data_IF_028511035504
#
_entry.id   IF_028511035504
#
_cell.length_a   1.000
_cell.length_b   1.000
_cell.length_c   1.000
_cell.angle_alpha   90.00
_cell.angle_beta   90.00
_cell.angle_gamma   90.00
#
_symmetry.space_group_name_H-M   'P 1'
#
loop_
_entity.id
_entity.type
_entity.pdbx_description
1 polymer ?
#
# COMPACT_ATOMS: atom_id res chain seq x y z
N UNK A 1 29.68 49.55 -11.26
CA UNK A 1 29.43 48.74 -13.34
C UNK A 1 30.70 47.74 -12.84
N UNK A 2 30.38 46.64 -13.02
CA UNK A 2 29.60 45.49 -13.75
C UNK A 2 29.33 44.63 -12.79
N UNK A 3 28.13 44.17 -11.94
CA UNK A 3 27.94 42.89 -11.67
C UNK A 3 27.58 41.68 -12.54
N UNK A 4 28.80 40.72 -13.17
CA UNK A 4 28.27 39.94 -13.55
C UNK A 4 28.01 38.49 -12.63
N UNK A 5 26.75 37.75 -12.79
CA UNK A 5 26.00 36.90 -12.27
C UNK A 5 26.68 35.57 -12.68
N UNK A 6 26.91 34.67 -11.40
CA UNK A 6 27.56 33.12 -11.22
C UNK A 6 26.16 32.93 -11.86
N UNK A 7 26.56 31.39 -12.76
CA UNK A 7 25.44 30.58 -13.23
C UNK A 7 25.14 29.68 -12.15
N UNK A 8 23.56 29.76 -12.17
CA UNK A 8 22.59 28.64 -11.27
C UNK A 8 22.86 27.89 -11.93
N UNK A 9 23.48 26.58 -10.20
CA UNK A 9 23.68 25.48 -10.37
C UNK A 9 22.11 24.47 -10.02
N UNK A 10 22.13 23.66 -11.09
CA UNK A 10 20.86 23.03 -11.31
C UNK A 10 21.06 21.95 -10.04
N UNK A 11 19.72 21.84 -9.37
CA UNK A 11 19.22 21.49 -8.40
C UNK A 11 18.71 19.57 -9.34
N UNK A 12 19.12 18.67 -8.13
CA UNK A 12 18.49 17.32 -7.94
C UNK A 12 17.28 17.21 -8.30
N UNK A 13 16.49 17.08 -9.09
CA UNK A 13 15.20 16.94 -9.25
C UNK A 13 14.61 16.44 -8.70
N UNK A 14 13.60 17.06 -7.83
CA UNK A 14 12.26 16.59 -6.60
C UNK A 14 11.23 15.98 -7.75
N UNK A 15 11.62 14.96 -8.02
CA UNK A 15 10.60 14.30 -8.74
C UNK A 15 8.89 14.30 -8.67
N UNK A 16 8.79 14.33 -7.56
CA UNK A 16 7.26 14.77 -7.09
C UNK A 16 7.03 16.32 -7.11
N UNK A 17 7.96 17.23 -7.12
CA UNK A 17 8.28 18.66 -7.62
C UNK A 17 7.67 19.03 -9.22
N UNK A 18 8.60 18.15 -9.63
CA UNK A 18 8.81 18.13 -11.47
C UNK A 18 7.54 17.75 -11.74
N UNK A 19 6.70 16.56 -11.36
CA UNK A 19 5.28 15.84 -11.82
C UNK A 19 4.49 16.61 -11.60
N UNK A 20 4.52 17.77 -10.33
CA UNK A 20 3.88 18.54 -9.65
C UNK A 20 3.57 19.44 -10.85
N UNK A 21 4.91 20.26 -10.81
CA UNK A 21 4.98 21.07 -11.94
C UNK A 21 4.61 20.82 -13.57
N UNK A 22 4.69 19.84 -14.17
CA UNK A 22 4.09 19.62 -15.18
C UNK A 22 3.11 19.56 -15.18
N UNK A 23 2.01 18.96 -14.28
CA UNK A 23 0.53 18.92 -14.10
C UNK A 23 -0.14 20.13 -14.03
N UNK A 24 0.54 21.21 -13.35
CA UNK A 24 0.58 22.67 -13.63
C UNK A 24 0.55 23.36 -14.70
N UNK A 25 1.32 22.66 -15.77
CA UNK A 25 1.74 23.50 -17.02
C UNK A 25 0.90 22.70 -17.81
N UNK A 26 0.36 21.55 -17.68
CA UNK A 26 -0.70 21.56 -18.64
C UNK A 26 -2.09 21.41 -17.98
N UNK A 27 -2.17 22.23 -17.13
CA UNK A 27 -3.50 22.40 -16.22
C UNK A 27 -4.29 21.53 -15.73
N UNK A 28 -3.68 20.43 -15.39
CA UNK A 28 -3.69 19.43 -14.98
C UNK A 28 -3.91 19.40 -13.13
N UNK A 29 -5.27 18.93 -12.28
CA UNK A 29 -5.33 18.52 -11.08
C UNK A 29 -4.41 17.75 -10.61
N UNK A 30 -3.75 18.07 -9.33
CA UNK A 30 -2.69 17.15 -8.79
C UNK A 30 -3.49 16.69 -7.70
N UNK A 31 -4.59 15.44 -8.32
CA UNK A 31 -5.53 14.33 -8.12
C UNK A 31 -4.39 13.35 -8.13
N UNK A 32 -4.45 12.01 -7.10
CA UNK A 32 -3.90 10.79 -7.32
C UNK A 32 -3.88 10.47 -8.00
N UNK A 33 -5.01 10.10 -9.41
CA UNK A 33 -4.97 9.36 -10.80
C UNK A 33 -4.11 9.80 -11.49
N UNK A 34 -4.26 11.27 -11.49
CA UNK A 34 -3.38 11.80 -12.32
C UNK A 34 -2.02 12.17 -12.26
N UNK A 35 -1.67 11.78 -11.19
CA UNK A 35 0.15 11.43 -10.24
C UNK A 35 0.45 10.51 -10.57
N UNK A 36 -0.30 9.47 -10.72
CA UNK A 36 0.10 8.48 -10.75
C UNK A 36 0.69 8.10 -12.79
N UNK A 37 -0.39 8.34 -13.17
CA UNK A 37 -0.31 8.97 -14.76
C UNK A 37 1.00 9.40 -15.33
N UNK A 38 1.43 10.48 -14.77
CA UNK A 38 2.51 11.65 -15.07
C UNK A 38 3.75 10.89 -14.13
N UNK A 39 3.20 10.12 -12.85
CA UNK A 39 4.83 9.47 -12.49
C UNK A 39 5.71 8.64 -13.17
N UNK A 40 4.69 7.64 -13.73
CA UNK A 40 4.87 6.61 -14.76
C UNK A 40 5.67 6.99 -16.19
N UNK A 41 4.63 7.93 -17.00
CA UNK A 41 5.05 8.37 -18.07
C UNK A 41 6.49 9.13 -17.88
N UNK A 42 7.06 10.21 -16.13
CA UNK A 42 7.89 10.49 -16.28
C UNK A 42 9.37 9.68 -15.96
N UNK A 43 9.21 8.77 -15.38
CA UNK A 43 10.19 7.85 -15.08
C UNK A 43 10.72 6.71 -16.27
N UNK A 44 9.61 6.86 -17.00
CA UNK A 44 10.26 5.95 -18.69
C UNK A 44 9.88 4.67 -18.73
N UNK A 45 9.11 4.52 -17.78
CA UNK A 45 8.60 2.64 -17.96
C UNK A 45 7.71 2.19 -18.63
N UNK A 46 6.59 3.06 -19.26
CA UNK A 46 6.35 3.13 -20.37
C UNK A 46 6.57 3.99 -21.47
N UNK A 47 7.52 4.31 -22.77
CA UNK A 47 7.39 4.83 -23.67
C UNK A 47 6.29 4.92 -24.53
N UNK A 48 5.08 4.12 -24.85
CA UNK A 48 3.60 4.63 -25.31
C UNK A 48 2.65 5.55 -24.66
N UNK A 49 3.30 4.89 -23.17
CA UNK A 49 2.24 6.29 -22.36
C UNK A 49 2.90 7.61 -22.32
N UNK A 50 4.16 8.03 -22.47
CA UNK A 50 4.54 9.23 -22.61
C UNK A 50 4.58 9.71 -23.13
N UNK A 51 4.48 9.30 -25.08
CA UNK A 51 4.24 9.48 -26.05
C UNK A 51 2.53 9.81 -26.74
N UNK A 52 2.10 9.20 -25.66
CA UNK A 52 0.16 9.39 -25.90
C UNK A 52 -0.10 10.38 -25.04
N UNK A 53 0.38 10.53 -23.70
CA UNK A 53 0.23 11.97 -22.89
C UNK A 53 0.73 13.05 -23.26
N UNK A 54 2.13 13.02 -24.26
CA UNK A 54 2.32 14.00 -24.59
C UNK A 54 1.36 15.00 -25.94
N UNK A 55 1.23 13.76 -26.54
CA UNK A 55 -0.08 14.10 -27.54
C UNK A 55 -1.27 14.63 -27.30
N UNK A 56 -1.78 14.53 -26.24
CA UNK A 56 -2.56 15.34 -25.57
C UNK A 56 -2.68 16.85 -25.13
N UNK A 57 -1.76 17.04 -25.38
CA UNK A 57 -0.83 18.59 -24.95
C UNK A 57 -1.33 19.64 -23.88
N UNK A 58 -1.03 20.57 -23.87
CA UNK A 58 -1.18 21.77 -22.71
C UNK A 58 -3.24 22.01 -22.59
N UNK A 59 -3.89 21.48 -22.61
CA UNK A 59 -5.08 21.28 -22.91
C UNK A 59 -5.63 20.07 -22.69
N UNK A 60 -5.37 19.11 -21.90
CA UNK A 60 -5.82 17.54 -21.46
C UNK A 60 -7.01 17.72 -20.68
N UNK A 61 -8.11 17.59 -21.20
CA UNK A 61 -9.18 17.14 -20.29
C UNK A 61 -9.18 16.29 -19.46
N UNK A 62 -10.26 16.00 -18.14
CA UNK A 62 -10.34 14.99 -17.30
C UNK A 62 -10.49 13.67 -17.83
N UNK A 63 -11.57 13.50 -18.95
CA UNK A 63 -12.09 12.56 -19.51
C UNK A 63 -11.16 11.92 -20.60
N UNK A 64 -10.16 12.92 -21.17
CA UNK A 64 -8.85 12.36 -22.02
C UNK A 64 -7.85 11.54 -21.09
N UNK A 65 -7.32 12.29 -19.88
CA UNK A 65 -6.96 11.93 -19.09
C UNK A 65 -7.15 10.30 -18.50
N UNK A 66 -8.41 10.70 -18.09
CA UNK A 66 -9.02 8.70 -17.92
C UNK A 66 -8.72 7.42 -18.06
N UNK A 67 -9.12 8.00 -19.77
CA UNK A 67 -9.35 6.94 -20.69
C UNK A 67 -7.91 6.97 -21.61
N UNK A 68 -6.56 7.50 -21.11
CA UNK A 68 -5.61 6.85 -21.29
C UNK A 68 -5.01 6.09 -20.36
N UNK A 69 -5.54 6.52 -18.67
CA UNK A 69 -4.92 6.30 -17.51
C UNK A 69 -5.68 4.93 -17.75
N UNK A 70 -7.26 4.46 -18.72
CA UNK A 70 -8.18 3.51 -18.83
C UNK A 70 -6.81 2.30 -19.76
N UNK A 71 -6.40 2.90 -20.49
CA UNK A 71 -5.88 1.93 -21.87
C UNK A 71 -4.71 1.38 -21.22
N UNK A 72 -3.86 2.51 -20.28
CA UNK A 72 -2.24 2.15 -19.70
C UNK A 72 -2.58 1.33 -18.28
N UNK A 73 -3.56 2.24 -17.73
CA UNK A 73 -3.30 1.29 -16.35
C UNK A 73 -4.57 0.59 -16.19
N UNK A 74 -4.91 -0.23 -17.34
CA UNK A 74 -6.32 -1.13 -16.90
C UNK A 74 -6.56 -2.15 -16.07
N UNK A 75 -5.30 -2.27 -15.04
CA UNK A 75 -5.40 -2.56 -13.75
C UNK A 75 -4.78 -1.58 -12.37
N UNK A 76 -4.22 -0.14 -12.85
CA UNK A 76 -4.04 0.64 -11.16
C UNK A 76 -4.96 0.32 -10.28
N UNK A 77 -3.84 0.13 -9.40
CA UNK A 77 -4.50 0.01 -7.83
C UNK A 77 -6.03 0.83 -7.57
N UNK A 78 -5.39 2.09 -7.55
CA UNK A 78 -6.87 3.53 -7.24
C UNK A 78 -7.62 3.21 -7.70
N UNK A 79 -7.63 2.71 -9.16
CA UNK A 79 -9.04 2.58 -9.88
C UNK A 79 -9.91 1.48 -9.79
N UNK A 80 -9.24 -0.04 -9.54
CA UNK A 80 -9.30 -1.16 -8.81
C UNK A 80 -9.90 -1.00 -7.50
N UNK A 81 -9.59 -0.03 -6.57
CA UNK A 81 -9.91 0.04 -5.19
C UNK A 81 -11.27 1.22 -5.39
N UNK A 82 -11.50 2.38 -6.16
CA UNK A 82 -12.40 3.13 -6.62
C UNK A 82 -13.73 2.07 -6.92
N UNK A 83 -13.57 1.48 -7.86
CA UNK A 83 -14.45 0.19 -7.93
C UNK A 83 -15.14 -0.47 -7.39
N UNK A 84 -14.16 -1.17 -7.06
CA UNK A 84 -14.72 -1.93 -5.76
C UNK A 84 -15.70 -1.60 -4.63
N UNK A 85 -14.73 -0.16 -3.85
CA UNK A 85 -15.81 0.66 -3.24
C UNK A 85 -16.93 1.18 -3.40
N UNK A 86 -16.99 1.41 -4.86
CA UNK A 86 -18.56 1.65 -5.75
C UNK A 86 -19.50 0.68 -5.69
N UNK A 87 -18.81 -0.89 -5.81
CA UNK A 87 -19.84 -2.05 -6.19
C UNK A 87 -20.20 -2.20 -4.18
N UNK A 88 -19.16 -1.97 -3.55
CA UNK A 88 -19.29 -2.35 -2.45
C UNK A 88 -20.94 -1.95 -1.59
N UNK A 89 -20.08 -0.15 -1.84
CA UNK A 89 -21.21 0.52 -1.75
C UNK A 89 -22.85 0.87 -2.28
N UNK A 90 -22.38 -0.39 -3.52
CA UNK A 90 -23.65 -0.47 -4.00
C UNK A 90 -24.92 -1.62 -3.69
N UNK A 91 -23.84 -2.99 -3.26
CA UNK A 91 -24.37 -4.17 -2.76
C UNK A 91 -24.84 -3.59 -1.48
N UNK A 92 -24.44 -2.62 -0.38
CA UNK A 92 -25.00 -2.70 0.82
C UNK A 92 -25.92 -1.63 0.58
N UNK A 93 -26.35 -0.62 -0.06
CA UNK A 93 -27.37 -0.25 -0.62
C UNK A 93 -28.24 -1.16 -0.83
N UNK A 94 -28.63 -2.14 -1.31
CA UNK A 94 -29.11 -3.18 -2.10
C UNK A 94 -29.70 -4.00 -1.15
N UNK A 95 -28.69 -4.39 0.13
CA UNK A 95 -28.91 -5.41 1.50
C UNK A 95 -29.82 -4.15 2.26
N UNK A 96 -29.52 -2.75 2.46
CA UNK A 96 -30.20 -1.90 3.37
C UNK A 96 -32.00 -2.14 2.62
N UNK A 97 -31.82 -2.46 1.21
CA UNK A 97 -33.78 -2.10 0.36
C UNK A 97 -34.32 -3.65 0.97
N UNK A 98 -33.46 -4.77 0.56
CA UNK A 98 -33.85 -6.11 1.04
C UNK A 98 -34.49 -5.78 2.52
N UNK A 99 -33.51 -5.08 3.60
CA UNK A 99 -33.69 -5.46 4.57
C UNK A 99 -35.20 -4.60 5.31
N UNK A 100 -35.55 -3.55 4.47
CA UNK A 100 -36.46 -2.40 5.06
C UNK A 100 -37.43 -2.93 4.66
N UNK A 101 -37.35 -3.82 3.28
CA UNK A 101 -38.81 -4.40 2.68
C UNK A 101 -39.44 -5.68 3.71
N UNK A 102 -38.42 -6.33 4.07
CA UNK A 102 -38.65 -7.39 5.40
C UNK A 102 -39.01 -6.64 6.57
N UNK A 103 -38.61 -5.22 6.98
CA UNK A 103 -39.57 -4.64 8.27
C UNK A 103 -40.38 -4.48 7.71
N UNK A 104 -41.32 -3.97 6.81
CA UNK A 104 -42.45 -3.25 6.29
C UNK A 104 -43.62 -4.59 6.04
N UNK A 105 -43.05 -5.49 5.78
CA UNK A 105 -43.94 -6.77 5.94
C UNK A 105 -44.01 -7.38 6.87
N UNK A 106 -42.68 -7.54 8.01
CA UNK A 106 -43.18 -7.66 9.77
C UNK A 106 -44.32 -6.66 10.35
N UNK A 107 -44.31 -5.45 9.75
CA UNK A 107 -45.22 -4.38 10.54
C UNK A 107 -46.32 -4.90 9.76
N UNK A 108 -46.67 -5.28 8.64
CA UNK A 108 -48.02 -5.12 8.14
C UNK A 108 -48.26 -6.59 8.62
N UNK A 109 -47.89 -7.98 8.73
CA UNK A 109 -48.13 -8.58 9.55
C UNK A 109 -48.51 -8.54 11.25
N UNK A 110 -47.99 -8.13 11.53
CA UNK A 110 -48.40 -7.29 12.88
C UNK A 110 -49.61 -6.48 13.29
N UNK A 111 -49.65 -5.45 12.00
CA UNK A 111 -50.82 -5.19 11.95
C UNK A 111 -52.46 -5.68 11.67
N UNK A 112 -52.27 -6.80 10.88
CA UNK A 112 -53.07 -8.08 10.71
C UNK A 112 -53.38 -8.76 11.89
N UNK A 113 -52.42 -9.37 12.89
CA UNK A 113 -52.44 -9.82 13.94
C UNK A 113 -53.65 -8.85 15.05
N UNK A 114 -52.75 -7.69 15.42
CA UNK A 114 -53.44 -6.62 16.12
C UNK A 114 -55.05 -6.56 15.59
N UNK A 115 -55.39 -6.19 14.52
CA UNK A 115 -56.84 -6.11 14.06
C UNK A 115 -57.77 -7.77 14.30
N UNK A 116 -57.03 -8.59 14.02
CA UNK A 116 -57.45 -9.92 14.08
C UNK A 116 -58.08 -10.19 15.58
N UNK A 117 -57.36 -9.50 16.23
CA UNK A 117 -57.06 -10.32 17.80
C UNK A 117 -58.08 -8.78 18.28
N UNK A 118 -58.28 -7.73 17.62
CA UNK A 118 -59.89 -6.97 18.05
C UNK A 118 -60.76 -7.30 17.56
N UNK A 119 -61.37 -7.66 16.17
CA UNK A 119 -61.98 -9.03 15.91
C UNK A 119 -62.56 -10.26 17.00
N UNK A 120 -61.50 -10.82 17.05
CA UNK A 120 -61.83 -11.91 18.45
C UNK A 120 -62.59 -11.21 19.64
N UNK A 121 -61.68 -10.62 20.15
CA UNK A 121 -62.03 -9.91 21.64
C UNK A 121 -63.08 -9.03 21.75
N UNK A 122 -63.87 -9.05 21.21
CA UNK A 122 -64.66 -7.59 20.79
C UNK A 122 -66.05 -8.41 21.50
N UNK A 123 -66.66 -7.73 22.53
CA UNK A 123 -67.81 -8.28 23.70
C UNK A 123 -69.01 -7.82 22.33
N UNK A 124 -69.26 -8.97 21.53
CA UNK A 124 -70.85 -9.24 21.30
C UNK A 124 -70.58 -10.03 20.06
N UNK A 125 -71.12 -11.69 20.42
CA UNK A 125 -71.56 -12.55 19.54
C UNK A 125 -70.08 -12.84 18.36
N UNK A 126 -69.12 -13.83 19.08
CA UNK A 126 -68.45 -14.19 18.34
C UNK A 126 -68.51 -15.67 17.84
N UNK A 127 -69.16 -15.47 16.67
CA UNK A 127 -69.37 -16.73 15.47
C UNK A 127 -68.34 -17.84 14.94
N UNK A 128 -68.57 -18.90 15.40
CA UNK A 128 -67.70 -19.83 14.66
C UNK A 128 -67.17 -19.47 13.58
N UNK A 129 -67.80 -18.68 12.49
CA UNK A 129 -67.34 -18.03 11.46
C UNK A 129 -66.51 -17.17 10.91
N UNK A 130 -66.62 -16.68 12.32
CA UNK A 130 -65.88 -15.25 12.65
C UNK A 130 -64.30 -15.67 12.61
N UNK A 131 -64.46 -16.85 13.61
CA UNK A 131 -62.79 -17.86 14.14
C UNK A 131 -62.09 -18.30 12.90
N UNK A 132 -63.47 -19.48 12.21
CA UNK A 132 -62.69 -19.96 10.81
C UNK A 132 -62.37 -18.29 10.10
N UNK A 133 -62.57 -17.35 9.85
CA UNK A 133 -62.80 -16.18 8.68
C UNK A 133 -61.11 -15.94 9.61
N UNK A 134 -61.01 -15.71 10.74
CA UNK A 134 -59.54 -15.05 11.98
C UNK A 134 -58.61 -16.26 11.22
N UNK A 135 -58.75 -17.47 11.85
CA UNK A 135 -57.51 -18.70 11.64
C UNK A 135 -57.39 -18.53 9.93
N UNK A 136 -58.28 -18.52 9.19
CA UNK A 136 -57.62 -18.47 7.15
C UNK A 136 -56.85 -17.15 7.31
N UNK A 137 -56.81 -16.45 7.98
CA UNK A 137 -56.33 -14.82 6.93
C UNK A 137 -55.06 -14.91 8.39
N UNK A 138 -55.01 -15.49 9.43
CA UNK A 138 -53.48 -15.81 9.96
C UNK A 138 -52.57 -16.53 9.32
N UNK A 139 -53.62 -17.62 9.27
CA UNK A 139 -52.62 -18.95 8.37
C UNK A 139 -52.41 -18.06 7.05
N UNK A 140 -52.61 -17.73 6.12
CA UNK A 140 -52.30 -17.17 4.91
C UNK A 140 -51.51 -15.71 5.13
N UNK A 141 -51.56 -14.77 5.93
CA UNK A 141 -50.63 -13.85 6.03
C UNK A 141 -49.44 -14.73 6.50
N UNK A 142 -49.45 -15.66 7.75
CA UNK A 142 -47.98 -16.51 8.66
C UNK A 142 -47.52 -16.72 7.16
N UNK A 143 -48.40 -18.00 6.29
CA UNK A 143 -47.44 -18.40 4.91
C UNK A 143 -47.10 -17.86 4.17
N UNK A 144 -47.50 -16.17 3.94
CA UNK A 144 -46.44 -15.00 3.05
C UNK A 144 -45.72 -14.69 3.80
N UNK A 145 -45.84 -14.29 5.15
CA UNK A 145 -44.36 -13.78 5.87
C UNK A 145 -43.29 -14.81 6.14
N UNK A 146 -43.63 -16.18 6.21
CA UNK A 146 -42.62 -16.73 6.16
C UNK A 146 -42.08 -17.38 4.61
N UNK A 147 -42.94 -17.60 4.12
CA UNK A 147 -42.24 -16.83 2.08
C UNK A 147 -41.64 -15.67 2.16
N UNK A 148 -41.79 -14.75 2.21
CA UNK A 148 -40.62 -13.61 3.01
C UNK A 148 -39.57 -13.48 3.51
N UNK A 149 -39.59 -13.96 4.50
CA UNK A 149 -38.63 -14.46 5.65
C UNK A 149 -37.32 -15.16 4.43
N UNK A 150 -37.86 -16.36 4.05
CA UNK A 150 -37.23 -17.15 3.51
C UNK A 150 -35.82 -16.97 2.42
N UNK A 151 -37.10 -15.82 1.30
CA UNK A 151 -36.41 -15.15 0.28
C UNK A 151 -35.48 -14.12 0.70
N UNK A 152 -35.66 -13.24 1.84
CA UNK A 152 -34.80 -12.34 2.58
C UNK A 152 -33.81 -12.98 2.99
N UNK A 153 -34.01 -14.31 3.54
CA UNK A 153 -32.63 -14.79 3.92
C UNK A 153 -31.74 -15.75 2.40
N UNK A 154 -32.57 -16.14 1.78
CA UNK A 154 -31.66 -16.47 0.73
C UNK A 154 -30.82 -15.47 0.10
N UNK A 155 -31.93 -14.53 -0.42
CA UNK A 155 -31.17 -13.23 -0.96
C UNK A 155 -29.77 -12.41 0.19
N UNK A 156 -29.84 -12.54 1.24
CA UNK A 156 -29.31 -11.84 2.29
C UNK A 156 -27.39 -12.95 2.07
N UNK A 157 -27.42 -14.09 1.98
CA UNK A 157 -27.17 -15.00 2.04
C UNK A 157 -25.91 -15.05 0.54
N UNK A 158 -26.62 -14.68 -0.37
CA UNK A 158 -26.29 -14.99 -1.87
C UNK A 158 -25.26 -13.61 -2.14
N UNK A 159 -25.80 -12.75 -1.71
CA UNK A 159 -25.40 -10.88 -1.23
C UNK A 159 -24.19 -10.78 -0.68
N UNK A 160 -24.06 -11.43 1.01
CA UNK A 160 -22.99 -11.53 1.23
C UNK A 160 -21.86 -12.71 0.98
N UNK A 161 -22.29 -13.67 -0.17
CA UNK A 161 -21.29 -14.30 -0.60
C UNK A 161 -20.55 -13.55 -1.66
N UNK A 162 -21.21 -12.52 -2.50
CA UNK A 162 -20.74 -11.62 -3.53
C UNK A 162 -19.54 -10.72 -2.85
N UNK A 163 -20.00 -10.20 -2.24
CA UNK A 163 -19.04 -9.61 -1.32
C UNK A 163 -18.34 -9.77 -0.31
N UNK A 164 -17.81 -10.97 0.17
CA UNK A 164 -16.71 -11.25 0.58
C UNK A 164 -15.90 -11.58 -0.88
N UNK A 165 -16.47 -12.49 -1.76
CA UNK A 165 -15.51 -12.28 -2.95
C UNK A 165 -14.54 -10.89 -3.38
N UNK A 166 -15.83 -10.05 -3.64
CA UNK A 166 -15.08 -8.59 -4.03
C UNK A 166 -13.87 -8.29 -2.96
N UNK A 167 -14.33 -8.33 -1.39
CA UNK A 167 -13.52 -7.78 -0.65
C UNK A 167 -12.07 -8.87 -0.65
N UNK A 168 -11.85 -10.29 -0.83
CA UNK A 168 -11.13 -10.91 -1.45
C UNK A 168 -10.17 -10.96 -2.38
N UNK A 169 -10.69 -10.36 -3.81
CA UNK A 169 -9.81 -9.78 -4.55
C UNK A 169 -9.32 -8.92 -4.75
N UNK A 170 -9.56 -7.45 -3.64
CA UNK A 170 -9.21 -6.30 -3.82
C UNK A 170 -8.42 -6.33 -2.54
N UNK A 171 -8.40 -7.45 -1.81
CA UNK A 171 -7.43 -7.85 -0.64
C UNK A 171 -5.70 -8.77 -1.62
N UNK A 172 -6.38 -8.94 -2.35
CA UNK A 172 -5.43 -10.24 -3.22
C UNK A 172 -4.58 -8.50 -4.50
N UNK A 173 -5.49 -7.54 -4.94
CA UNK A 173 -5.12 -7.13 -5.44
C UNK A 173 -4.29 -5.92 -4.14
N UNK A 174 -4.42 -5.67 -3.44
CA UNK A 174 -3.74 -4.77 -2.50
C UNK A 174 -2.64 -5.56 -2.30
N UNK A 175 -2.45 -6.38 -1.79
CA UNK A 175 -1.25 -7.72 -1.63
C UNK A 175 -0.42 -7.33 -3.44
N UNK A 176 -0.49 -7.88 -4.10
CA UNK A 176 -0.03 -7.45 -5.63
C UNK A 176 0.82 -5.90 -5.61
N UNK A 177 -0.22 -5.04 -5.42
CA UNK A 177 0.13 -3.59 -5.75
C UNK A 177 1.54 -3.04 -4.56
N UNK A 178 1.53 -3.70 -3.46
CA UNK A 178 2.16 -3.07 -2.18
C UNK A 178 3.15 -4.28 -2.04
N UNK A 179 3.29 -5.78 -2.96
CA UNK A 179 4.81 -6.46 -2.42
C UNK A 179 5.72 -6.54 -4.20
N UNK A 180 6.81 -6.67 -3.33
CA UNK A 180 7.78 -6.86 -4.11
C UNK A 180 7.98 -8.45 -4.59
N UNK A 181 7.84 -8.11 -6.34
CA UNK A 181 7.24 -9.71 -6.08
C UNK A 181 8.54 -10.88 -6.11
N UNK A 182 9.89 -10.56 -5.56
CA UNK A 182 10.84 -11.36 -5.98
C UNK A 182 10.94 -11.91 -4.45
N UNK A 183 11.20 -11.07 -3.44
CA UNK A 183 11.09 -10.90 -2.42
C UNK A 183 10.18 -11.07 -1.05
N UNK A 184 9.21 -10.74 -1.75
CA UNK A 184 7.73 -10.74 -1.31
C UNK A 184 7.47 -9.85 0.31
N UNK A 185 8.41 -9.17 0.41
CA UNK A 185 8.30 -7.69 0.85
C UNK A 185 7.56 -6.64 0.63
N UNK A 186 7.43 -5.55 1.60
CA UNK A 186 6.64 -4.46 1.01
C UNK A 186 7.57 -3.98 -0.17
N UNK A 187 7.05 -3.19 -0.90
CA UNK A 187 7.52 -2.62 -2.36
C UNK A 187 7.76 -1.44 -2.08
N UNK A 188 8.40 -0.57 -2.80
CA UNK A 188 8.73 0.71 -2.49
C UNK A 188 7.59 1.79 -2.58
N UNK A 189 6.00 1.54 -3.09
CA UNK A 189 5.32 2.31 -2.60
C UNK A 189 4.32 2.37 -1.91
N UNK A 190 4.58 0.74 -1.24
CA UNK A 190 4.08 0.53 0.09
C UNK A 190 4.90 1.38 1.35
N UNK A 191 6.52 1.35 1.05
CA UNK A 191 7.52 2.15 2.23
C UNK A 191 7.15 3.22 2.23
N UNK A 192 6.61 4.07 0.81
CA UNK A 192 6.83 5.80 0.80
C UNK A 192 5.43 5.95 1.71
N UNK A 193 4.23 5.36 1.25
CA UNK A 193 3.10 5.48 2.33
C UNK A 193 3.17 5.33 3.52
N UNK A 194 3.85 4.25 4.00
CA UNK A 194 4.59 4.20 5.60
C UNK A 194 4.85 4.90 6.29
N UNK A 195 6.29 5.60 5.05
CA UNK A 195 6.81 6.55 5.94
C UNK A 195 5.98 7.70 6.35
N UNK A 196 5.03 8.38 5.11
CA UNK A 196 4.60 9.34 5.37
C UNK A 196 3.53 9.28 6.86
N UNK A 197 2.81 7.91 7.04
CA UNK A 197 1.75 8.23 7.82
C UNK A 197 2.49 7.93 9.09
N UNK A 198 4.14 8.26 9.50
CA UNK A 198 5.02 7.93 10.56
C UNK A 198 4.40 9.80 10.87
N UNK A 199 4.42 10.40 10.41
CA UNK A 199 4.63 11.71 10.27
C UNK A 199 3.02 12.36 10.45
N UNK A 200 2.18 12.27 10.10
CA UNK A 200 0.92 12.12 9.81
C UNK A 200 0.29 11.61 11.45
N UNK A 201 1.09 11.04 12.25
CA UNK A 201 0.41 10.88 13.67
C UNK A 201 1.97 11.25 14.36
N UNK A 202 1.79 12.34 15.29
CA UNK A 202 2.34 12.88 16.20
C UNK A 202 2.87 11.93 17.49
N UNK A 203 1.88 10.91 17.24
CA UNK A 203 2.45 9.61 18.76
C UNK A 203 3.28 9.01 18.84
N UNK A 204 3.36 8.37 17.32
CA UNK A 204 4.38 7.82 16.86
C UNK A 204 5.74 8.03 16.60
N UNK A 205 5.97 9.81 16.21
CA UNK A 205 7.62 9.96 15.68
C UNK A 205 8.59 10.14 16.77
N UNK A 206 8.45 10.16 18.56
CA UNK A 206 9.35 9.98 19.45
C UNK A 206 10.04 8.83 19.70
N UNK A 207 9.20 7.66 19.00
CA UNK A 207 9.78 6.14 19.12
C UNK A 207 9.93 5.26 17.83
N UNK A 208 9.90 5.82 16.66
CA UNK A 208 9.90 5.13 15.86
C UNK A 208 11.75 5.62 15.02
N UNK A 209 11.80 4.60 14.19
CA UNK A 209 13.25 4.54 13.36
C UNK A 209 12.93 4.47 12.36
N UNK A 210 13.43 4.64 11.30
CA UNK A 210 13.62 4.41 9.50
C UNK A 210 15.35 3.83 9.85
N UNK A 211 15.37 2.64 9.24
CA UNK A 211 16.60 1.93 9.01
C UNK A 211 16.84 1.79 7.25
N UNK A 212 17.60 2.14 6.90
CA UNK A 212 17.79 1.64 5.28
C UNK A 212 19.07 0.99 5.24
N UNK A 213 19.07 -0.36 4.40
CA UNK A 213 20.33 -1.10 4.59
C UNK A 213 20.26 -1.26 2.85
N UNK A 214 21.87 -1.58 2.61
CA UNK A 214 21.86 -1.55 0.81
C UNK A 214 23.07 -2.61 1.30
N UNK A 215 23.05 -3.59 -0.18
CA UNK A 215 23.96 -4.81 -0.31
C UNK A 215 25.04 -4.41 -0.38
N UNK A 216 26.22 -4.82 -0.43
CA UNK A 216 27.64 -4.34 -0.75
C UNK A 216 27.95 -4.92 -1.77
N UNK A 217 28.94 -4.51 -2.51
CA UNK A 217 29.33 -4.75 -4.07
C UNK A 217 28.47 -5.67 -4.87
N UNK A 218 26.73 -5.50 -4.34
CA UNK A 218 25.96 -6.19 -5.13
C UNK A 218 26.12 -6.76 -6.63
N UNK A 219 26.32 -5.42 -7.42
CA UNK A 219 26.58 -4.67 -8.81
C UNK A 219 27.72 -6.32 -8.88
N UNK A 220 29.13 -6.57 -8.17
CA UNK A 220 30.39 -7.27 -8.39
C UNK A 220 29.60 -8.18 -8.13
N UNK A 221 28.79 -8.97 -7.70
CA UNK A 221 28.32 -10.21 -7.76
C UNK A 221 27.35 -10.65 -8.83
N UNK A 222 26.55 -9.90 -9.13
CA UNK A 222 26.12 -9.81 -10.40
C UNK A 222 26.41 -10.05 -11.70
N UNK A 223 28.02 -9.01 -12.11
CA UNK A 223 28.87 -9.34 -12.49
C UNK A 223 29.77 -10.63 -12.88
N UNK A 224 29.73 -11.27 -11.68
CA UNK A 224 30.48 -12.44 -11.74
C UNK A 224 29.79 -13.20 -11.52
N UNK A 225 28.33 -13.75 -11.07
CA UNK A 225 27.93 -14.35 -11.27
C UNK A 225 26.75 -14.95 -11.95
N UNK A 226 25.97 -13.64 -12.60
CA UNK A 226 24.11 -13.32 -13.41
C UNK A 226 23.48 -13.15 -12.20
N UNK A 227 22.95 -12.14 -13.06
CA UNK A 227 21.50 -12.00 -12.04
C UNK A 227 20.60 -12.82 -11.68
N UNK A 228 20.39 -14.19 -12.09
CA UNK A 228 19.56 -15.38 -11.32
C UNK A 228 20.88 -15.56 -9.43
N UNK A 229 21.53 -15.61 -9.89
CA UNK A 229 22.01 -15.77 -8.74
C UNK A 229 22.21 -14.29 -7.23
N UNK A 230 22.19 -13.19 -8.08
CA UNK A 230 21.49 -12.10 -7.82
C UNK A 230 20.34 -12.38 -6.74
N UNK A 231 19.53 -12.96 -7.61
CA UNK A 231 17.74 -12.94 -7.20
C UNK A 231 17.93 -13.53 -5.96
N UNK A 232 18.66 -14.60 -5.66
CA UNK A 232 18.40 -16.01 -4.84
C UNK A 232 19.46 -15.39 -3.61
N UNK A 233 20.10 -13.86 -4.02
CA UNK A 233 21.07 -13.44 -2.81
C UNK A 233 19.61 -12.52 -2.34
N UNK A 234 19.40 -11.39 -3.09
CA UNK A 234 17.98 -11.05 -2.74
C UNK A 234 17.32 -11.59 -1.88
N UNK A 235 16.37 -12.77 -2.44
CA UNK A 235 15.35 -13.28 -1.74
C UNK A 235 15.72 -14.16 -0.17
N UNK A 236 17.13 -14.09 0.01
CA UNK A 236 17.69 -14.74 1.35
C UNK A 236 17.85 -13.84 2.17
N UNK A 237 18.57 -12.44 1.54
CA UNK A 237 18.82 -11.40 2.41
C UNK A 237 17.27 -10.88 2.99
N UNK A 238 16.14 -10.52 2.39
CA UNK A 238 14.69 -10.40 2.51
C UNK A 238 14.56 -11.31 4.03
N UNK A 239 14.80 -12.52 3.25
CA UNK A 239 14.33 -14.06 4.34
C UNK A 239 15.13 -13.76 5.68
N UNK A 240 16.35 -13.31 5.85
CA UNK A 240 17.19 -13.02 6.90
C UNK A 240 17.00 -11.66 7.50
N UNK A 241 16.28 -10.05 6.96
CA UNK A 241 15.69 -9.61 8.08
C UNK A 241 14.51 -9.70 7.85
N UNK A 242 14.14 -10.52 7.24
CA UNK A 242 12.42 -11.11 7.92
C UNK A 242 12.60 -11.66 9.16
N UNK A 243 13.37 -12.85 9.36
CA UNK A 243 13.50 -13.35 10.65
C UNK A 243 14.04 -13.18 11.88
N UNK A 244 14.94 -11.92 11.41
CA UNK A 244 15.55 -10.70 12.40
C UNK A 244 15.24 -9.83 13.43
N UNK A 245 13.83 -9.78 12.40
CA UNK A 245 12.71 -8.57 13.80
C UNK A 245 11.57 -9.02 13.63
N UNK A 246 10.55 -8.88 14.54
CA UNK A 246 9.47 -8.86 15.01
C UNK A 246 8.67 -8.93 13.91
N UNK A 247 6.99 -9.41 13.68
CA UNK A 247 6.07 -9.14 12.88
C UNK A 247 5.94 -8.05 12.13
N UNK A 248 5.45 -6.88 13.77
CA UNK A 248 5.20 -5.98 13.32
C UNK A 248 6.16 -4.86 12.95
N UNK A 249 7.52 -5.12 12.70
CA UNK A 249 7.94 -4.34 11.92
C UNK A 249 7.55 -4.27 10.46
N UNK A 250 7.60 -3.25 9.85
CA UNK A 250 7.77 -2.70 8.48
C UNK A 250 9.05 -3.34 7.63
N UNK A 251 8.89 -4.02 6.88
CA UNK A 251 10.17 -4.07 6.02
C UNK A 251 10.06 -3.82 4.42
N UNK A 252 10.47 -3.32 3.83
CA UNK A 252 10.37 -3.36 2.43
C UNK A 252 11.74 -3.04 1.14
N UNK A 253 11.27 -3.74 0.19
CA UNK A 253 12.77 -3.74 -0.87
C UNK A 253 12.48 -2.40 -1.47
N UNK A 254 13.63 -1.07 -1.12
CA UNK A 254 13.07 0.21 -2.11
C UNK A 254 13.49 -0.02 -3.45
N UNK A 255 14.35 -0.56 -3.65
CA UNK A 255 15.50 -0.79 -4.49
C UNK A 255 15.58 -1.85 -5.16
N UNK A 256 16.59 -2.15 -5.86
CA UNK A 256 17.49 -2.97 -6.79
C UNK A 256 17.84 -3.80 -5.60
N UNK A 257 19.01 -3.00 -4.60
CA UNK A 257 19.64 -3.75 -3.57
C UNK A 257 19.31 -3.43 -2.22
N UNK A 258 18.37 -2.21 -2.24
CA UNK A 258 18.00 -1.54 -1.07
C UNK A 258 16.70 -2.05 0.14
N UNK A 259 16.98 -2.17 0.91
CA UNK A 259 16.17 -2.56 1.75
C UNK A 259 15.69 -1.65 2.70
N UNK A 260 14.19 -1.56 3.25
CA UNK A 260 14.55 -0.28 4.92
C UNK A 260 13.24 -1.03 5.43
N UNK A 261 13.51 -0.63 6.58
CA UNK A 261 12.55 -0.81 7.73
C UNK A 261 11.95 0.32 8.66
N UNK A 262 10.86 0.15 9.03
CA UNK A 262 10.37 1.04 10.08
C UNK A 262 9.82 0.63 11.01
N UNK A 263 10.83 0.98 12.21
CA UNK A 263 10.51 0.17 13.62
C UNK A 263 9.88 0.99 14.72
N UNK A 264 8.73 0.63 14.86
CA UNK A 264 8.36 1.62 15.90
C UNK A 264 8.58 1.20 17.42
N UNK A 265 8.19 2.11 18.36
CA UNK A 265 8.03 1.45 20.16
C UNK A 265 9.91 1.23 20.54
N UNK A 266 10.58 1.77 20.16
CA UNK A 266 12.05 1.12 20.46
C UNK A 266 12.87 2.40 20.62
N UNK A 267 13.83 2.26 21.18
CA UNK A 267 15.07 3.07 21.25
C UNK A 267 16.05 3.43 20.54
N UNK A 268 17.20 4.26 20.06
CA UNK A 268 17.71 4.24 18.97
C UNK A 268 18.55 2.79 19.68
N UNK A 269 19.42 2.49 21.05
CA UNK A 269 20.17 1.90 20.69
C UNK A 269 19.85 0.32 20.68
N UNK A 270 18.35 0.13 21.03
CA UNK A 270 17.45 -1.35 20.61
C UNK A 270 17.26 -1.29 19.11
N UNK A 271 17.50 -0.33 18.47
CA UNK A 271 17.42 -0.10 16.65
C UNK A 271 18.84 -0.57 16.22
N UNK A 272 19.39 0.15 16.87
CA UNK A 272 21.00 -0.69 16.68
C UNK A 272 21.07 -1.76 16.59
N UNK A 273 20.92 -2.37 17.98
CA UNK A 273 21.08 -3.68 18.37
C UNK A 273 20.48 -4.91 17.48
N UNK A 274 19.36 -4.38 16.53
CA UNK A 274 18.64 -5.20 15.48
C UNK A 274 19.44 -4.60 13.85
N UNK A 275 19.75 -3.77 14.10
CA UNK A 275 20.63 -3.47 12.62
C UNK A 275 21.81 -4.44 12.50
N UNK A 276 22.68 -4.53 13.83
CA UNK A 276 23.33 -5.05 14.16
C UNK A 276 23.50 -6.48 13.92
N UNK A 277 22.30 -6.99 14.68
CA UNK A 277 22.08 -8.08 14.72
C UNK A 277 21.69 -9.11 13.00
N UNK A 278 21.25 -8.04 12.55
CA UNK A 278 20.76 -8.53 10.86
C UNK A 278 21.86 -8.53 10.18
N UNK A 279 22.90 -6.99 10.08
CA UNK A 279 24.44 -7.70 9.53
C UNK A 279 25.02 -8.80 9.80
N UNK A 280 25.16 -8.92 11.24
CA UNK A 280 26.21 -10.07 11.63
C UNK A 280 25.36 -11.81 11.11
N UNK A 281 23.95 -11.82 10.98
CA UNK A 281 23.47 -12.96 10.69
C UNK A 281 24.24 -13.12 8.99
N UNK A 282 23.97 -11.66 8.18
CA UNK A 282 24.07 -11.83 6.98
C UNK A 282 25.59 -12.05 6.13
N UNK A 283 26.27 -11.11 6.99
CA UNK A 283 27.69 -12.11 7.49
C UNK A 283 28.04 -13.26 7.25
N UNK A 284 27.41 -13.82 8.00
CA UNK A 284 27.96 -15.27 8.52
C UNK A 284 26.55 -16.19 7.76
N UNK A 285 26.04 -15.74 7.26
CA UNK A 285 25.00 -16.48 6.21
C UNK A 285 25.47 -17.37 4.80
N UNK A 286 26.12 -18.43 4.90
CA UNK A 286 26.66 -19.05 3.58
C UNK A 286 25.34 -19.16 2.51
N UNK A 287 26.25 -18.43 1.31
CA UNK A 287 25.84 -18.17 0.17
C UNK A 287 26.37 -19.01 -0.71
N UNK A 288 25.62 -20.28 -0.88
CA UNK A 288 26.06 -21.62 -1.70
C UNK A 288 25.38 -22.18 -2.09
N UNK A 289 25.39 -22.18 -3.94
CA UNK A 289 24.72 -23.70 -4.59
C UNK A 289 24.61 -24.82 -4.04
N UNK A 290 23.70 -25.25 -3.57
CA UNK A 290 23.40 -26.60 -3.44
C UNK A 290 23.39 -27.82 -4.76
N UNK A 291 23.50 -27.13 -5.85
CA UNK A 291 23.48 -28.09 -6.86
C UNK A 291 25.07 -28.17 -7.31
N UNK A 292 25.81 -27.22 -7.58
CA UNK A 292 27.19 -26.85 -7.84
C UNK A 292 28.15 -27.01 -6.78
N UNK A 293 27.72 -26.85 -5.93
CA UNK A 293 28.36 -26.59 -4.61
C UNK A 293 29.77 -25.16 -4.50
N UNK A 294 29.22 -24.64 -5.74
CA UNK A 294 29.88 -22.46 -5.71
C UNK A 294 29.69 -22.21 -4.43
N UNK A 295 30.37 -21.83 -3.57
CA UNK A 295 30.58 -20.92 -3.12
C UNK A 295 30.73 -19.49 -3.07
N UNK A 296 29.18 -18.82 -2.92
CA UNK A 296 29.58 -16.82 -3.70
C UNK A 296 30.42 -15.84 -2.79
N UNK A 297 31.12 -16.43 -1.71
CA UNK A 297 31.55 -15.41 -0.88
C UNK A 297 30.32 -15.19 -0.04
N UNK A 298 31.47 -14.13 1.23
CA UNK A 298 30.48 -13.65 1.88
C UNK A 298 29.16 -12.52 1.16
N UNK A 299 28.01 -12.17 2.03
CA UNK A 299 27.14 -11.07 1.36
C UNK A 299 27.18 -10.09 3.02
N UNK A 300 27.43 -8.85 2.56
CA UNK A 300 27.32 -7.96 3.75
C UNK A 300 26.37 -7.15 3.25
N UNK A 301 26.26 -6.11 4.68
CA UNK A 301 25.40 -5.19 4.03
C UNK A 301 25.52 -3.71 4.55
N UNK A 302 25.92 -2.66 4.24
CA UNK A 302 25.73 -1.57 5.07
C UNK A 302 24.69 -0.74 5.84
N UNK A 303 24.61 -0.47 6.78
CA UNK A 303 23.16 -0.07 7.46
C UNK A 303 23.20 1.58 8.00
N UNK A 304 22.25 2.41 7.68
CA UNK A 304 21.57 3.68 8.10
C UNK A 304 20.36 3.83 8.70
N UNK A 305 20.58 4.37 10.16
CA UNK A 305 19.59 4.47 11.36
C UNK A 305 19.23 5.81 11.18
N UNK A 306 18.17 6.25 11.39
CA UNK A 306 18.20 7.42 11.82
C UNK A 306 16.71 7.47 12.41
N UNK A 307 16.23 8.04 13.79
CA UNK A 307 15.20 8.26 14.98
C UNK A 307 14.46 9.63 13.87
N UNK A 308 13.13 9.05 13.71
CA UNK A 308 11.84 10.23 13.38
C UNK A 308 12.05 11.42 14.44
N UNK A 309 12.48 11.54 15.51
CA UNK A 309 12.58 12.10 16.68
C UNK A 309 13.13 13.79 15.69
N UNK A 310 14.83 13.02 15.07
CA UNK A 310 15.51 14.07 14.78
C UNK A 310 15.38 14.37 12.90
N UNK A 311 13.92 14.37 12.99
CA UNK A 311 13.60 15.15 11.64
C UNK A 311 12.57 15.25 11.46
N UNK A 312 11.93 16.40 10.83
CA UNK A 312 10.90 17.35 10.69
C UNK A 312 9.48 16.91 9.65
N UNK A 313 10.23 16.10 8.99
CA UNK A 313 9.50 15.13 7.48
C UNK A 313 9.88 14.06 7.34
N UNK A 314 8.98 13.17 6.80
CA UNK A 314 9.03 11.92 6.03
C UNK A 314 10.31 12.44 4.85
N UNK A 315 10.33 12.99 4.37
CA UNK A 315 11.74 13.50 3.13
C UNK A 315 13.06 13.26 3.73
N UNK A 316 12.61 14.13 4.85
CA UNK A 316 14.31 14.85 5.89
C UNK A 316 14.34 13.47 6.57
N UNK A 317 13.58 12.61 7.45
CA UNK A 317 14.26 11.31 7.89
C UNK A 317 14.11 10.27 7.15
N UNK A 318 14.13 10.05 5.44
CA UNK A 318 15.15 9.23 4.63
C UNK A 318 16.28 9.95 4.43
N UNK A 319 16.07 11.59 4.12
CA UNK A 319 17.27 11.87 3.88
C UNK A 319 18.88 11.94 4.95
N UNK A 320 18.43 12.06 6.42
CA UNK A 320 19.22 11.60 7.47
C UNK A 320 19.79 10.59 7.29
N UNK A 321 18.82 9.19 7.34
CA UNK A 321 19.02 7.87 6.95
C UNK A 321 20.17 7.41 5.73
N UNK A 322 19.98 8.08 4.59
CA UNK A 322 20.66 7.71 3.74
C UNK A 322 21.96 8.48 3.60
N UNK A 323 22.37 9.54 4.95
CA UNK A 323 23.68 9.97 4.96
C UNK A 323 24.26 9.21 6.05
N UNK A 324 23.72 8.57 6.84
CA UNK A 324 24.31 7.96 8.03
C UNK A 324 24.82 5.73 7.03
N UNK A 325 23.79 5.58 6.13
CA UNK A 325 23.86 4.45 5.59
C UNK A 325 25.32 5.17 4.58
N UNK A 326 25.56 6.44 3.92
CA UNK A 326 26.54 6.57 3.13
C UNK A 326 27.80 6.55 3.99
N UNK A 327 27.49 7.08 5.14
CA UNK A 327 28.76 7.13 6.12
C UNK A 327 29.05 5.68 6.43
N UNK A 328 28.09 4.61 6.66
CA UNK A 328 28.72 3.51 6.51
C UNK A 328 29.73 2.66 5.67
N UNK A 329 28.87 2.80 4.38
CA UNK A 329 29.56 2.52 3.45
C UNK A 329 30.76 3.50 2.88
N UNK A 330 31.52 4.48 3.18
CA UNK A 330 32.26 5.06 3.37
C UNK A 330 33.64 4.81 4.49
N UNK A 331 33.12 3.85 5.93
CA UNK A 331 33.82 3.44 6.83
C UNK A 331 34.12 1.77 6.52
N UNK A 332 34.01 1.21 5.56
CA UNK A 332 34.60 0.51 4.86
C UNK A 332 33.95 -0.48 4.57
N UNK A 333 32.49 0.05 4.85
CA UNK A 333 31.40 -1.05 4.01
C UNK A 333 30.52 -2.17 5.74
N UNK A 334 30.12 -3.20 5.85
CA UNK A 334 29.60 -3.99 6.44
C UNK A 334 29.33 -3.47 8.27
N UNK A 335 28.96 -2.20 8.09
CA UNK A 335 28.67 -1.74 9.48
C UNK A 335 27.51 -0.44 9.66
N UNK A 336 27.11 -0.86 10.75
CA UNK A 336 25.58 0.22 10.94
C UNK A 336 26.04 1.31 11.65
N UNK A 337 25.73 2.43 11.16
CA UNK A 337 25.64 3.67 11.55
C UNK A 337 24.19 4.51 11.50
N UNK A 338 24.44 5.40 13.26
CA UNK A 338 23.53 5.84 13.46
C UNK A 338 23.92 7.33 13.32
N UNK A 339 22.69 7.92 12.34
CA UNK A 339 22.59 9.00 12.44
C UNK A 339 22.76 9.85 13.32
N UNK A 340 23.98 11.11 13.11
CA UNK A 340 24.12 12.40 14.46
C UNK A 340 24.32 13.55 13.62
N UNK A 341 23.47 14.46 15.02
CA UNK A 341 24.08 15.88 14.19
C UNK A 341 25.12 16.08 13.81
N UNK A 342 25.75 16.77 12.28
CA UNK A 342 26.86 17.22 12.05
C UNK A 342 27.10 15.97 10.60
N UNK A 343 27.07 15.08 10.88
CA UNK A 343 26.99 14.19 9.69
C UNK A 343 26.27 14.80 8.19
N UNK A 344 27.23 14.77 7.30
CA UNK A 344 26.87 15.57 6.06
C UNK A 344 27.52 14.57 4.73
N UNK A 345 27.06 14.43 3.91
CA UNK A 345 27.08 13.86 2.55
C UNK A 345 27.87 14.65 1.63
N UNK A 346 29.28 14.48 2.17
CA UNK A 346 30.30 15.26 1.26
C UNK A 346 30.24 14.52 -0.74
N UNK A 347 28.70 15.49 -1.31
CA UNK A 347 28.49 14.91 -2.60
C UNK A 347 29.96 15.20 -3.88
N UNK A 348 31.26 15.59 -3.39
CA UNK A 348 32.13 16.15 -3.60
C UNK A 348 33.36 15.01 -4.04
N UNK A 349 32.64 13.58 -4.30
CA UNK A 349 33.88 12.79 -4.79
C UNK A 349 33.13 11.85 -5.47
N UNK A 350 31.97 11.56 -5.88
CA UNK A 350 31.36 10.47 -7.02
C UNK A 350 30.66 10.71 -8.40
N UNK A 351 30.95 12.17 -8.90
CA UNK A 351 30.17 12.68 -9.66
C UNK A 351 31.11 12.28 -10.94
N UNK A 352 32.90 11.95 -10.68
CA UNK A 352 33.86 11.81 -11.93
C UNK A 352 33.98 10.27 -12.63
N UNK A 353 33.15 9.52 -12.25
CA UNK A 353 33.30 8.33 -12.61
C UNK A 353 32.42 8.11 -13.85
N UNK A 354 31.79 9.20 -14.14
CA UNK A 354 30.58 9.09 -15.45
C UNK A 354 30.99 9.65 -16.27
N UNK A 355 32.34 10.25 -16.59
CA UNK A 355 32.81 10.63 -18.02
C UNK A 355 34.04 9.97 -18.61
N UNK A 356 33.82 9.17 -19.32
CA UNK A 356 34.68 8.06 -20.20
C UNK A 356 33.97 7.72 -21.66
#
# INVERSE_FOLDING_TARGET
MTTAAAPTRAQVPDVAGQITFAMRSMGVAPIPRNYELFYEAYIGSNPALTRDLAALGSQATQEELDALGAQYFTHSPARVFDDAHGRIAAELETLLRVLRQEQISLESYNKLLGETYKRISSKNHTSVELIENALSLLTQATGDTMAHGERTVENVVQRSQEMDQVRKELDEYKRIANTDSLTRLSNRRAFDDRLAAVYNNPAMRPVTALVLADIDNFKKINDTYGHPVGDKILATVASVIRANVRRDVFVARTGGEEFALIIEGNTADEVMGMAERIRRTLETTPFTNSRTRINYGPVTVSVGVCMASYAEDAGELYHRADVALYGAKNSGRNCSVLFEDGMQKDFTKSWLIYKG
#
